data_IF_071376679476
#
_entry.id   IF_071376679476
#
_cell.length_a   1.000
_cell.length_b   1.000
_cell.length_c   1.000
_cell.angle_alpha   90.00
_cell.angle_beta   90.00
_cell.angle_gamma   90.00
#
_symmetry.space_group_name_H-M   'P 1'
#
loop_
_entity.id
_entity.type
_entity.pdbx_description
1 polymer ?
#
# COMPACT_ATOMS: atom_id res chain seq x y z
N UNK A 1 11.49 21.97 -25.12
CA UNK A 1 12.22 20.68 -24.74
C UNK A 1 11.65 20.46 -23.13
N UNK A 2 11.13 19.45 -23.24
CA UNK A 2 10.74 18.79 -22.08
C UNK A 2 11.95 18.56 -21.42
N UNK A 3 11.63 19.13 -20.28
CA UNK A 3 12.83 18.79 -18.83
C UNK A 3 12.48 17.39 -18.73
N UNK A 4 13.69 16.17 -18.83
CA UNK A 4 13.00 14.74 -18.79
C UNK A 4 12.99 14.83 -17.04
N UNK A 5 11.85 14.17 -16.62
CA UNK A 5 11.58 13.69 -15.35
C UNK A 5 13.00 12.81 -14.85
N UNK A 6 13.59 13.18 -13.85
CA UNK A 6 14.71 12.50 -13.14
C UNK A 6 14.14 11.75 -12.32
N UNK A 7 14.28 10.05 -11.53
CA UNK A 7 13.98 9.05 -10.81
C UNK A 7 14.75 8.74 -9.80
N UNK A 8 14.58 9.02 -8.84
CA UNK A 8 15.19 8.11 -7.85
C UNK A 8 14.90 6.69 -7.62
N UNK A 9 15.11 5.74 -6.66
CA UNK A 9 14.27 4.69 -6.96
C UNK A 9 14.94 3.66 -5.35
N UNK A 10 14.31 2.92 -4.81
CA UNK A 10 15.02 2.74 -3.56
C UNK A 10 15.31 1.04 -4.30
N UNK A 11 16.63 0.69 -3.77
CA UNK A 11 16.97 -1.19 -4.21
C UNK A 11 16.42 -1.74 -3.18
N UNK A 12 15.53 -3.05 -3.58
CA UNK A 12 14.87 -3.92 -2.84
C UNK A 12 13.32 -3.19 -1.90
N UNK A 13 12.76 -2.18 -2.58
CA UNK A 13 11.97 -1.58 -1.61
C UNK A 13 10.41 -2.22 -1.32
N UNK A 14 10.90 -3.32 -0.35
CA UNK A 14 9.93 -3.82 0.18
C UNK A 14 9.49 -3.58 1.59
N UNK A 15 8.92 -2.76 1.89
CA UNK A 15 8.47 -2.23 3.70
C UNK A 15 7.15 -2.80 3.57
N UNK A 16 7.02 -3.46 5.12
CA UNK A 16 5.30 -3.90 5.29
C UNK A 16 5.36 -3.19 6.01
N UNK A 17 4.28 -2.67 6.21
CA UNK A 17 2.95 -1.36 7.08
C UNK A 17 2.17 -2.25 7.78
N UNK A 18 1.81 -2.35 8.89
CA UNK A 18 1.22 -2.95 9.98
C UNK A 18 0.47 -2.06 10.70
N UNK A 19 -0.78 -1.72 10.75
CA UNK A 19 -1.55 -1.00 12.11
C UNK A 19 -1.14 -1.35 13.29
N UNK A 20 -1.21 -2.83 13.60
CA UNK A 20 -0.84 -3.49 14.32
C UNK A 20 0.67 -3.57 14.80
N UNK A 21 1.29 -2.96 14.44
CA UNK A 21 2.81 -3.05 14.89
C UNK A 21 3.59 -1.38 14.60
N UNK A 22 3.59 -0.53 15.51
CA UNK A 22 4.62 0.72 15.61
C UNK A 22 5.12 0.44 14.95
N UNK A 23 6.43 -0.39 14.93
CA UNK A 23 7.82 -0.44 14.33
C UNK A 23 7.71 -0.20 13.08
N UNK A 24 6.50 -0.26 12.13
CA UNK A 24 6.37 -1.13 10.61
C UNK A 24 5.63 0.58 10.34
N UNK A 25 5.49 1.29 10.96
CA UNK A 25 4.91 2.56 10.30
C UNK A 25 5.47 3.70 9.97
N UNK A 26 6.71 3.66 10.37
CA UNK A 26 8.25 4.38 9.99
C UNK A 26 9.36 3.39 9.66
N UNK A 27 9.79 3.84 8.36
CA UNK A 27 10.60 3.28 7.71
C UNK A 27 12.27 4.19 6.89
N UNK A 28 13.27 4.00 6.76
CA UNK A 28 14.08 5.30 5.91
C UNK A 28 14.74 4.37 4.87
N UNK A 29 14.36 5.65 4.12
CA UNK A 29 14.68 5.33 2.62
C UNK A 29 16.41 5.63 2.07
N UNK A 30 16.96 5.54 2.17
CA UNK A 30 18.53 6.15 1.72
C UNK A 30 18.49 6.05 0.11
N UNK A 31 18.59 7.62 -0.50
CA UNK A 31 18.64 8.51 -1.94
C UNK A 31 19.91 9.26 -1.93
N UNK A 32 20.51 9.62 -2.81
CA UNK A 32 21.51 10.50 -3.10
C UNK A 32 20.77 11.81 -3.43
N UNK A 33 21.46 12.65 -2.70
CA UNK A 33 21.07 14.47 -2.58
C UNK A 33 20.60 14.44 -4.09
N UNK A 34 19.00 14.92 -3.97
CA UNK A 34 18.45 15.66 -4.72
C UNK A 34 16.80 16.33 -4.50
N UNK A 35 16.36 16.75 -5.46
CA UNK A 35 15.41 17.83 -5.43
C UNK A 35 13.86 16.77 -5.73
N UNK A 36 13.19 16.36 -4.90
CA UNK A 36 12.26 15.95 -5.60
C UNK A 36 10.44 16.63 -5.24
N UNK A 37 9.57 15.86 -6.31
CA UNK A 37 8.37 17.40 -6.25
C UNK A 37 7.31 16.15 -6.04
N UNK A 38 7.52 14.50 -6.09
CA UNK A 38 6.48 13.99 -5.01
C UNK A 38 7.07 12.41 -5.11
N UNK A 39 6.71 11.47 -4.52
CA UNK A 39 6.54 10.38 -4.15
C UNK A 39 5.84 9.12 -4.63
N UNK A 40 6.51 8.30 -6.31
CA UNK A 40 5.97 7.21 -6.14
C UNK A 40 6.13 6.06 -5.99
N UNK A 41 5.19 4.81 -5.09
CA UNK A 41 5.20 3.84 -4.57
C UNK A 41 4.15 2.88 -4.88
N UNK A 42 4.49 1.34 -4.89
CA UNK A 42 3.34 0.72 -5.33
C UNK A 42 2.56 -0.07 -3.88
N UNK A 43 1.47 0.18 -3.89
CA UNK A 43 0.41 -1.09 -2.91
C UNK A 43 0.34 -2.15 -3.51
N UNK A 44 1.27 -3.49 -2.65
CA UNK A 44 1.29 -4.90 -3.05
C UNK A 44 2.93 -5.02 -4.06
N UNK A 45 3.06 -6.32 -4.27
CA UNK A 45 4.38 -6.80 -4.74
C UNK A 45 4.14 -7.16 -5.90
N UNK A 46 5.40 -7.31 -6.85
CA UNK A 46 5.28 -7.30 -7.74
C UNK A 46 5.27 -8.65 -8.51
N UNK A 47 5.02 -8.85 -10.35
CA UNK A 47 4.62 -9.97 -10.09
C UNK A 47 6.16 -11.40 -10.66
N UNK A 48 6.82 -11.02 -10.46
CA UNK A 48 7.73 -11.70 -10.59
C UNK A 48 8.13 -12.19 -9.17
N UNK A 49 7.99 -11.37 -7.90
CA UNK A 49 8.45 -11.71 -6.93
C UNK A 49 7.00 -12.75 -6.39
N UNK A 50 6.02 -12.38 -6.64
CA UNK A 50 4.45 -13.09 -6.23
C UNK A 50 4.78 -14.62 -6.66
N UNK A 51 5.15 -15.23 -7.92
CA UNK A 51 5.55 -16.49 -8.25
C UNK A 51 7.06 -16.55 -7.97
N UNK A 52 7.25 -16.32 -7.02
CA UNK A 52 9.08 -16.48 -6.39
C UNK A 52 8.90 -17.80 -5.14
N UNK A 53 7.61 -17.77 -4.64
CA UNK A 53 7.27 -18.66 -3.40
C UNK A 53 7.49 -17.18 -2.07
N UNK A 54 8.02 -18.17 -1.21
CA UNK A 54 8.40 -17.36 0.31
C UNK A 54 9.35 -17.05 0.06
N UNK A 55 9.65 -15.80 0.78
CA UNK A 55 10.83 -14.70 0.95
C UNK A 55 10.81 -14.60 2.25
N UNK A 56 12.05 -13.40 2.37
CA UNK A 56 12.45 -13.36 3.88
C UNK A 56 12.44 -11.87 3.74
N UNK A 57 12.34 -10.99 5.04
CA UNK A 57 12.67 -9.88 5.31
C UNK A 57 10.89 -9.27 5.57
N UNK A 58 10.28 -8.07 4.74
CA UNK A 58 8.93 -7.94 4.80
C UNK A 58 8.01 -8.81 3.87
N UNK A 59 8.86 -9.23 2.62
CA UNK A 59 7.77 -10.52 2.26
C UNK A 59 7.91 -11.97 3.06
N UNK A 60 8.02 -11.92 4.07
CA UNK A 60 8.42 -13.33 5.08
C UNK A 60 6.50 -13.84 5.23
N UNK A 61 6.50 -14.89 4.41
CA UNK A 61 5.15 -15.24 4.84
C UNK A 61 4.94 -15.87 6.25
N UNK A 62 5.78 -15.89 7.12
CA UNK A 62 5.18 -15.70 8.66
C UNK A 62 4.21 -14.12 9.44
N UNK A 63 5.06 -13.40 8.35
CA UNK A 63 3.78 -12.20 8.42
C UNK A 63 2.58 -11.86 8.16
N UNK A 64 1.74 -13.22 7.63
CA UNK A 64 1.04 -13.39 7.02
C UNK A 64 -0.03 -12.75 6.38
N UNK A 65 0.88 -12.02 5.19
CA UNK A 65 0.67 -11.69 3.87
C UNK A 65 0.71 -12.48 2.78
N UNK A 66 0.74 -13.38 2.49
CA UNK A 66 1.09 -14.48 1.84
C UNK A 66 0.06 -16.06 2.05
N UNK A 67 -0.61 -15.98 0.92
CA UNK A 67 -1.36 -17.22 0.63
C UNK A 67 -0.88 -18.37 0.22
N UNK A 68 -0.62 -19.77 1.21
CA UNK A 68 -0.70 -21.10 0.98
C UNK A 68 -1.28 -21.65 0.03
N UNK A 69 -2.80 -21.15 0.13
CA UNK A 69 -3.82 -22.01 -0.64
C UNK A 69 -4.08 -21.61 -2.09
N UNK A 70 -3.65 -19.96 -2.54
CA UNK A 70 -3.66 -19.57 -4.00
C UNK A 70 -2.26 -19.13 -4.03
N UNK A 71 -1.24 -19.42 -3.50
CA UNK A 71 0.16 -19.57 -4.33
C UNK A 71 0.58 -17.68 -4.53
N UNK A 72 0.15 -16.62 -3.34
CA UNK A 72 0.89 -15.76 -3.60
C UNK A 72 0.63 -14.43 -2.52
N UNK A 73 1.50 -13.41 -2.81
CA UNK A 73 0.83 -11.94 -1.26
C UNK A 73 -0.63 -11.40 -1.98
N UNK A 74 -0.69 -11.37 -0.29
CA UNK A 74 -1.97 -10.17 -0.04
C UNK A 74 -1.32 -8.69 -0.68
N UNK A 75 -1.94 -8.43 -1.42
CA UNK A 75 -1.41 -6.55 -1.83
C UNK A 75 -1.72 -6.03 -0.71
N UNK A 76 -3.07 -6.16 0.15
CA UNK A 76 -3.04 -4.93 0.93
C UNK A 76 -4.65 -6.37 1.73
N UNK A 77 -4.66 -5.81 3.35
CA UNK A 77 -5.23 -6.26 4.19
C UNK A 77 -6.01 -5.58 5.13
N UNK A 78 -6.87 -5.58 5.41
CA UNK A 78 -8.09 -4.99 6.62
C UNK A 78 -8.99 -6.09 7.15
N UNK A 79 -8.67 -6.01 8.58
CA UNK A 79 -9.66 -6.73 9.48
C UNK A 79 -10.25 -6.32 10.59
N UNK A 80 -10.91 -6.62 10.98
CA UNK A 80 -11.97 -5.78 12.02
C UNK A 80 -13.15 -6.39 12.87
N UNK A 81 -14.15 -5.51 13.26
CA UNK A 81 -15.33 -5.88 13.80
C UNK A 81 -16.21 -4.40 13.60
N UNK A 82 -17.15 -4.57 13.25
CA UNK A 82 -18.22 -3.74 12.46
C UNK A 82 -19.96 -4.19 12.85
N UNK A 83 -20.57 -2.81 13.14
CA UNK A 83 -21.64 -3.27 13.68
C UNK A 83 -22.80 -3.20 12.31
N UNK A 84 -22.07 -3.36 11.00
CA UNK A 84 -22.62 -3.18 9.63
C UNK A 84 -22.50 -4.43 9.01
N UNK A 85 -21.58 -5.56 9.78
CA UNK A 85 -21.10 -6.35 9.51
C UNK A 85 -21.96 -7.77 9.33
N UNK A 86 -22.50 -8.69 8.56
CA UNK A 86 -23.34 -9.69 8.35
C UNK A 86 -22.21 -10.62 8.88
N UNK A 87 -21.42 -10.95 9.31
CA UNK A 87 -20.85 -12.20 9.33
C UNK A 87 -21.05 -12.56 11.00
N UNK A 88 -20.63 -13.52 11.11
CA UNK A 88 -20.43 -13.80 12.88
C UNK A 88 -19.41 -13.42 13.50
N UNK A 89 -20.46 -12.83 14.99
CA UNK A 89 -19.28 -12.27 15.82
C UNK A 89 -19.02 -10.49 15.27
N UNK A 90 -20.00 -9.98 14.19
CA UNK A 90 -19.81 -8.52 13.52
C UNK A 90 -18.47 -8.46 12.95
N UNK A 91 -17.63 -9.77 12.71
CA UNK A 91 -16.37 -9.46 11.55
C UNK A 91 -15.76 -9.03 10.50
N UNK A 92 -15.27 -8.37 10.26
CA UNK A 92 -15.12 -8.46 8.93
C UNK A 92 -13.63 -8.59 8.07
N UNK A 93 -13.39 -9.03 7.18
CA UNK A 93 -12.11 -9.12 6.59
C UNK A 93 -12.12 -9.02 5.24
N UNK A 94 -10.86 -8.38 4.51
CA UNK A 94 -10.55 -8.24 3.11
C UNK A 94 -8.95 -8.37 3.26
N UNK A 95 -8.73 -9.68 2.80
CA UNK A 95 -7.40 -10.13 2.04
C UNK A 95 -6.98 -10.23 0.53
N UNK A 96 -6.70 -8.77 0.04
CA UNK A 96 -6.57 -8.60 -1.61
C UNK A 96 -5.43 -8.98 -2.05
N UNK A 97 -5.63 -9.97 -2.39
CA UNK A 97 -4.69 -10.69 -3.81
C UNK A 97 -4.93 -10.38 -4.77
N UNK A 98 -4.20 -11.08 -5.75
CA UNK A 98 -4.45 -10.93 -7.49
C UNK A 98 -3.16 -10.16 -8.35
N UNK A 99 -2.56 -11.23 -8.74
CA UNK A 99 -1.00 -10.75 -9.97
C UNK A 99 -1.21 -11.00 -11.26
N UNK A 100 -2.19 -12.29 -11.42
CA UNK A 100 -2.59 -12.55 -12.92
C UNK A 100 -3.06 -11.20 -13.79
N UNK A 101 -2.69 -11.44 -14.98
CA UNK A 101 -3.40 -10.28 -16.30
C UNK A 101 -5.17 -10.46 -15.55
N UNK A 102 -5.67 -9.50 -15.73
CA UNK A 102 -7.46 -8.79 -15.31
C UNK A 102 -7.71 -8.95 -14.09
N UNK A 103 -6.80 -9.85 -13.15
CA UNK A 103 -7.27 -9.58 -11.71
C UNK A 103 -5.84 -8.93 -10.85
N UNK A 104 -5.22 -8.22 -11.62
CA UNK A 104 -4.25 -7.51 -10.71
C UNK A 104 -4.43 -6.48 -9.90
N UNK A 105 -4.41 -6.47 -8.74
CA UNK A 105 -4.68 -5.60 -7.43
C UNK A 105 -3.68 -5.01 -7.01
N UNK A 106 -2.54 -4.73 -7.41
CA UNK A 106 -0.90 -4.11 -7.00
C UNK A 106 -1.80 -2.83 -8.12
N UNK A 107 -1.12 -1.69 -7.12
CA UNK A 107 -2.08 -0.39 -7.61
C UNK A 107 -0.40 0.59 -7.39
N UNK A 108 -0.11 1.46 -8.43
CA UNK A 108 0.69 2.80 -8.27
C UNK A 108 0.44 3.86 -7.77
N UNK A 109 0.34 4.58 -6.56
CA UNK A 109 0.41 5.48 -5.70
C UNK A 109 1.34 6.75 -6.19
N UNK A 110 0.45 7.64 -6.49
CA UNK A 110 1.60 8.85 -6.93
C UNK A 110 1.25 10.14 -6.18
N UNK A 111 2.31 10.71 -5.01
CA UNK A 111 1.51 11.52 -3.73
C UNK A 111 2.39 12.93 -4.64
N UNK A 112 2.07 13.83 -4.29
CA UNK A 112 2.40 15.77 -4.87
C UNK A 112 2.76 15.74 -3.51
N UNK A 113 3.53 16.41 -2.92
CA UNK A 113 4.30 16.80 -1.52
C UNK A 113 2.91 18.33 -1.39
N UNK A 114 3.27 18.37 -0.08
CA UNK A 114 1.69 19.62 0.28
C UNK A 114 1.87 21.34 -0.07
N UNK A 115 0.91 21.46 -0.58
CA UNK A 115 1.31 23.41 -0.62
C UNK A 115 2.53 23.10 -2.10
N UNK A 116 2.25 21.83 -2.93
CA UNK A 116 3.22 22.20 -3.97
C UNK A 116 5.17 22.35 -3.55
N UNK A 117 5.25 21.91 -2.73
CA UNK A 117 7.07 21.93 -1.79
C UNK A 117 8.04 20.98 -2.61
N UNK A 118 8.70 21.38 -2.59
CA UNK A 118 10.24 20.13 -3.11
C UNK A 118 10.77 19.63 -1.75
N UNK A 119 10.70 18.25 -1.66
CA UNK A 119 11.47 17.89 -0.92
C UNK A 119 13.22 17.75 -1.47
N UNK A 120 13.82 18.41 -0.66
CA UNK A 120 15.17 18.36 -0.51
C UNK A 120 15.82 17.95 0.42
N UNK A 121 16.46 16.64 -0.39
CA UNK A 121 17.58 15.91 0.38
C UNK A 121 19.12 16.23 0.29
N UNK A 122 19.46 16.73 0.99
CA UNK A 122 20.82 16.92 1.23
C UNK A 122 22.09 15.75 1.65
N UNK A 123 22.99 15.52 1.81
CA UNK A 123 24.28 14.87 2.24
C UNK A 123 24.10 15.22 3.77
N UNK A 124 23.96 13.08 4.33
CA UNK A 124 23.70 13.12 5.90
C UNK A 124 23.01 14.15 6.47
N UNK A 125 21.99 14.59 5.63
CA UNK A 125 20.20 15.24 6.34
C UNK A 125 19.38 14.24 6.46
N UNK A 126 18.52 14.10 7.30
CA UNK A 126 17.09 13.27 7.05
C UNK A 126 16.61 13.94 7.28
N UNK A 127 15.23 13.86 6.07
CA UNK A 127 13.97 14.51 5.73
C UNK A 127 12.76 13.34 6.60
N UNK A 128 11.96 13.86 6.80
CA UNK A 128 10.44 12.90 7.40
C UNK A 128 9.46 13.26 6.29
N UNK A 129 8.76 12.57 5.45
CA UNK A 129 7.67 12.78 4.67
C UNK A 129 6.83 12.02 5.78
N UNK A 130 5.36 12.82 5.79
CA UNK A 130 4.47 12.10 6.63
C UNK A 130 3.12 11.72 5.49
N UNK A 131 2.97 10.68 5.69
CA UNK A 131 1.73 10.16 4.92
C UNK A 131 0.88 9.66 5.43
N UNK A 132 -0.18 10.37 5.45
CA UNK A 132 -1.97 9.18 6.23
C UNK A 132 -2.52 8.58 5.11
N UNK A 133 -3.04 7.61 5.98
CA UNK A 133 -4.07 7.09 5.01
C UNK A 133 -5.50 6.95 5.69
N UNK A 134 -6.27 7.52 4.66
CA UNK A 134 -7.75 7.60 5.23
C UNK A 134 -8.78 6.22 5.04
N UNK A 135 -8.62 5.09 6.12
CA UNK A 135 -9.43 4.02 6.16
C UNK A 135 -10.71 4.47 5.38
N UNK A 136 -11.61 4.95 5.74
CA UNK A 136 -12.93 5.05 5.42
C UNK A 136 -12.81 5.30 3.66
N UNK A 137 -12.15 5.35 2.94
CA UNK A 137 -11.49 5.09 1.70
C UNK A 137 -12.09 3.78 0.84
N UNK A 138 -11.59 2.86 1.88
CA UNK A 138 -11.39 1.36 1.04
C UNK A 138 -12.50 0.99 0.89
N UNK A 139 -13.96 1.62 1.65
CA UNK A 139 -15.30 1.45 1.31
C UNK A 139 -16.25 2.49 0.32
N UNK A 140 -15.80 3.75 0.20
CA UNK A 140 -16.93 4.31 -0.53
C UNK A 140 -15.51 5.62 -0.94
N UNK A 141 -14.38 5.10 -1.66
CA UNK A 141 -13.92 5.76 -2.76
C UNK A 141 -14.48 5.24 -4.15
N UNK A 142 -13.82 5.22 -4.85
CA UNK A 142 -13.87 4.74 -6.02
C UNK A 142 -15.25 3.80 -6.90
N UNK A 143 -15.58 3.09 -5.22
CA UNK A 143 -16.61 2.04 -5.25
C UNK A 143 -17.03 2.12 -4.18
N UNK A 144 -18.32 2.44 -4.08
CA UNK A 144 -19.29 1.93 -2.94
C UNK A 144 -19.22 0.51 -2.36
N UNK A 145 -19.07 0.13 -1.72
CA UNK A 145 -17.98 -1.43 -1.01
C UNK A 145 -18.65 -1.67 0.37
N UNK A 146 -19.54 -1.38 1.08
CA UNK A 146 -19.92 -1.28 2.43
C UNK A 146 -19.82 -2.64 2.95
N UNK A 147 -18.99 -2.68 4.14
CA UNK A 147 -18.95 -3.55 4.96
C UNK A 147 -20.23 -4.83 5.02
N UNK A 148 -21.98 -3.83 4.90
CA UNK A 148 -23.29 -4.50 5.12
C UNK A 148 -23.37 -5.40 3.66
N UNK A 149 -22.60 -4.93 2.77
CA UNK A 149 -22.47 -5.57 1.22
C UNK A 149 -21.86 -6.74 0.84
N UNK A 150 -20.64 -6.53 1.71
CA UNK A 150 -19.69 -7.83 1.41
C UNK A 150 -18.85 -7.86 2.86
N UNK A 151 -18.73 -8.58 4.01
CA UNK A 151 -18.49 -8.34 5.17
C UNK A 151 -16.88 -9.26 4.84
N UNK A 152 -16.88 -9.75 4.43
CA UNK A 152 -15.71 -10.63 3.71
C UNK A 152 -15.00 -10.98 2.18
N UNK A 153 -13.90 -11.26 2.24
CA UNK A 153 -13.71 -11.11 0.83
C UNK A 153 -11.83 -11.55 0.90
N UNK A 154 -11.97 -12.38 0.14
CA UNK A 154 -10.33 -13.44 0.37
C UNK A 154 -9.86 -14.09 -0.93
N UNK A 155 -10.64 -13.37 -1.93
CA UNK A 155 -10.52 -14.03 -3.56
C UNK A 155 -9.77 -13.18 -4.36
N UNK A 156 -9.14 -13.29 -5.44
CA UNK A 156 -8.86 -12.59 -6.52
C UNK A 156 -9.89 -12.85 -7.11
N UNK A 157 -10.20 -11.46 -8.28
CA UNK A 157 -10.80 -11.55 -9.21
C UNK A 157 -11.62 -9.91 -9.03
N UNK A 158 -13.00 -9.64 -10.07
CA UNK A 158 -13.42 -8.13 -10.32
C UNK A 158 -13.89 -7.56 -9.24
N UNK A 159 -14.31 -8.22 -8.17
CA UNK A 159 -14.35 -7.16 -6.68
C UNK A 159 -12.81 -6.86 -5.71
N UNK A 160 -12.04 -7.89 -6.16
CA UNK A 160 -10.69 -7.57 -5.11
C UNK A 160 -10.05 -6.35 -5.93
N UNK A 161 -10.21 -6.07 -7.72
CA UNK A 161 -9.94 -5.16 -8.24
C UNK A 161 -10.69 -3.77 -7.92
N UNK A 162 -12.07 -3.95 -7.60
CA UNK A 162 -12.35 -2.55 -7.01
C UNK A 162 -12.02 -2.01 -5.22
N UNK A 163 -11.95 -3.12 -4.48
CA UNK A 163 -11.01 -2.73 -3.15
C UNK A 163 -9.86 -2.08 -3.76
N UNK A 164 -9.26 -2.44 -4.56
CA UNK A 164 -7.69 -1.84 -5.21
C UNK A 164 -7.92 -0.60 -5.48
N UNK A 165 -9.06 -0.53 -5.98
CA UNK A 165 -8.97 0.74 -6.60
C UNK A 165 -9.32 1.91 -5.76
N UNK A 166 -10.17 1.42 -5.02
CA UNK A 166 -10.30 2.31 -3.52
C UNK A 166 -9.24 2.62 -2.50
N UNK A 167 -8.12 1.28 -2.80
CA UNK A 167 -7.07 1.90 -1.46
C UNK A 167 -6.02 2.41 -1.83
N UNK A 168 -6.21 2.85 -3.90
CA UNK A 168 -5.21 3.11 -4.55
C UNK A 168 -5.20 4.91 -3.86
N UNK A 169 -6.52 5.41 -3.17
CA UNK A 169 -6.89 6.70 -3.11
C UNK A 169 -6.47 6.85 -1.66
N UNK A 170 -6.43 6.27 -0.78
CA UNK A 170 -6.07 6.57 0.89
C UNK A 170 -5.18 7.07 1.15
N UNK A 171 -3.92 7.31 0.46
CA UNK A 171 -2.73 7.92 0.76
C UNK A 171 -2.90 9.27 0.31
N UNK A 172 -1.86 10.30 1.54
CA UNK A 172 -1.94 11.50 0.90
C UNK A 172 -0.88 11.95 1.96
N UNK A 173 0.06 12.60 0.98
CA UNK A 173 1.32 13.33 2.00
C UNK A 173 1.13 14.41 2.21
N UNK A 174 1.01 14.63 3.83
CA UNK A 174 0.74 15.67 4.72
C UNK A 174 1.42 16.85 5.62
N UNK A 175 2.71 16.19 5.29
CA UNK A 175 4.03 16.97 5.81
C UNK A 175 5.08 16.65 5.43
N UNK A 176 6.01 17.63 5.54
CA UNK A 176 7.49 17.13 5.13
C UNK A 176 8.64 18.23 6.51
N UNK A 177 9.01 17.63 7.25
CA UNK A 177 9.21 17.88 8.46
C UNK A 177 11.08 17.53 8.43
N UNK A 178 11.85 18.44 8.61
CA UNK A 178 13.33 18.58 9.25
C UNK A 178 13.35 17.91 10.69
N UNK A 179 14.66 17.06 10.74
CA UNK A 179 15.19 16.26 11.77
C UNK A 179 16.11 16.85 11.78
#
# INVERSE_FOLDING_TARGET
>A
MQKGTSVSKEKESYHLVDAASAATQSFIIKLAQNKFSNISFWVGVDSARNVSGAQTGDLDPSKGMFWTWNTGYIMAKLEGTSSFSTATDNFFEYHIGGFKANEKTQRVITLSFPGGQELVLEKNKVKELVIEADLDKWFSSVHQLPISAQATWMTPGGLATKYADNYATLFTATAIIEQ
#
